data_IF_379058257024
#
_entry.id   IF_379058257024
#
_cell.length_a   1.000
_cell.length_b   1.000
_cell.length_c   1.000
_cell.angle_alpha   90.00
_cell.angle_beta   90.00
_cell.angle_gamma   90.00
#
_symmetry.space_group_name_H-M   'P 1'
#
loop_
_entity.id
_entity.type
_entity.pdbx_description
1 polymer ?
#
# COMPACT_ATOMS: atom_id res chain seq x y z
N UNK A 1 28.96 -4.04 6.80
CA UNK A 1 28.26 -3.23 8.17
C UNK A 1 28.49 -2.10 8.70
N UNK A 2 27.53 -1.40 8.51
CA UNK A 2 27.67 0.06 8.34
C UNK A 2 26.78 0.25 10.06
N UNK A 3 26.77 1.58 10.95
CA UNK A 3 25.88 1.81 12.04
C UNK A 3 24.10 1.61 11.18
N UNK A 4 24.31 2.11 10.35
CA UNK A 4 22.78 2.43 9.93
C UNK A 4 22.17 0.66 9.25
N UNK A 5 23.22 0.55 8.74
CA UNK A 5 23.13 -1.21 8.12
C UNK A 5 22.68 -1.87 9.45
N UNK A 6 23.78 -1.87 10.68
CA UNK A 6 22.91 -2.32 11.66
C UNK A 6 21.48 -2.29 12.46
N UNK A 7 21.15 -0.14 12.14
CA UNK A 7 20.27 -0.29 13.15
C UNK A 7 19.07 -0.98 12.24
N UNK A 8 19.46 -0.50 11.09
CA UNK A 8 17.79 -1.13 9.89
C UNK A 8 17.46 -2.43 10.14
N UNK A 9 18.26 -3.32 10.37
CA UNK A 9 18.30 -4.93 10.84
C UNK A 9 17.54 -5.15 12.20
N UNK A 10 18.51 -4.25 12.85
CA UNK A 10 17.32 -4.37 14.55
C UNK A 10 15.90 -3.63 14.29
N UNK A 11 15.54 -2.55 13.30
CA UNK A 11 13.96 -2.47 13.14
C UNK A 11 13.39 -3.41 12.65
N UNK A 12 14.13 -4.06 11.35
CA UNK A 12 13.21 -5.07 10.57
C UNK A 12 12.83 -6.28 11.71
N UNK A 13 13.78 -6.36 12.59
CA UNK A 13 14.06 -7.89 13.43
C UNK A 13 12.68 -7.56 14.62
N UNK A 14 12.89 -6.13 14.74
CA UNK A 14 11.69 -5.49 16.22
C UNK A 14 10.57 -5.47 15.60
N UNK A 15 9.93 -5.49 13.93
CA UNK A 15 8.73 -4.88 13.29
C UNK A 15 7.95 -6.16 12.94
N UNK A 16 8.79 -6.54 12.64
CA UNK A 16 9.00 -8.63 12.53
C UNK A 16 8.30 -9.50 13.87
N UNK A 17 8.89 -9.25 14.69
CA UNK A 17 8.32 -9.50 16.02
C UNK A 17 6.99 -8.82 16.21
N UNK A 18 6.99 -7.49 16.22
CA UNK A 18 5.63 -6.88 17.10
C UNK A 18 4.20 -7.41 16.08
N UNK A 19 4.55 -7.58 14.72
CA UNK A 19 3.90 -8.27 13.91
C UNK A 19 3.79 -9.68 14.39
N UNK A 20 4.01 -10.59 13.87
CA UNK A 20 4.15 -11.86 14.79
C UNK A 20 3.05 -11.31 16.09
N UNK A 21 3.72 -10.65 17.16
CA UNK A 21 3.12 -10.69 18.38
C UNK A 21 1.32 -9.92 18.40
N UNK A 22 1.45 -9.00 17.74
CA UNK A 22 0.08 -8.05 17.89
C UNK A 22 -0.83 -8.29 16.94
N UNK A 23 -0.69 -9.30 15.67
CA UNK A 23 -1.64 -9.02 14.25
C UNK A 23 -1.27 -8.18 13.58
N UNK A 24 -2.08 -7.99 12.49
CA UNK A 24 -2.01 -7.00 11.34
C UNK A 24 -2.62 -6.02 11.80
N UNK A 25 -2.31 -4.28 12.19
CA UNK A 25 -3.09 -3.66 12.77
C UNK A 25 -3.75 -3.07 12.37
N UNK A 26 -4.44 -3.59 10.64
CA UNK A 26 -5.76 -2.98 9.93
C UNK A 26 -6.60 -4.37 9.89
N UNK A 27 -6.38 -5.34 10.61
CA UNK A 27 -7.48 -6.26 10.78
C UNK A 27 -8.84 -6.19 11.00
N UNK A 28 -9.61 -6.73 10.14
CA UNK A 28 -10.82 -6.01 10.15
C UNK A 28 -11.19 -4.54 10.16
N UNK A 29 -10.51 -3.59 9.63
CA UNK A 29 -10.91 -2.51 9.14
C UNK A 29 -11.68 -2.58 7.76
N UNK A 30 -12.58 -1.53 7.99
CA UNK A 30 -13.41 -1.60 6.95
C UNK A 30 -13.12 -0.36 6.04
N UNK A 31 -12.65 -0.88 4.29
CA UNK A 31 -12.77 -0.39 3.48
C UNK A 31 -13.24 1.54 3.62
N UNK A 32 -12.82 2.26 3.64
CA UNK A 32 -13.92 3.85 3.58
C UNK A 32 -15.14 3.52 2.20
N UNK A 33 -16.32 3.70 2.08
CA UNK A 33 -17.05 3.55 1.37
C UNK A 33 -16.36 4.05 0.11
N UNK A 34 -16.59 5.57 0.29
CA UNK A 34 -15.88 6.08 -1.36
C UNK A 34 -14.53 5.39 -1.89
N UNK A 35 -13.58 4.87 -1.11
CA UNK A 35 -12.49 4.35 -1.65
C UNK A 35 -13.19 2.79 -2.54
N UNK A 36 -14.03 2.11 -1.31
CA UNK A 36 -14.59 0.95 -2.00
C UNK A 36 -15.56 1.12 -2.98
N UNK A 37 -15.97 2.15 -3.46
CA UNK A 37 -17.05 2.48 -5.05
C UNK A 37 -16.08 2.88 -6.00
N UNK A 38 -15.14 3.53 -5.81
CA UNK A 38 -14.62 3.99 -6.88
C UNK A 38 -13.55 2.90 -7.49
N UNK A 39 -13.39 1.86 -6.50
CA UNK A 39 -12.31 0.35 -7.01
C UNK A 39 -13.41 -0.52 -7.19
N UNK A 40 -14.55 -0.22 -6.84
CA UNK A 40 -15.78 -1.13 -8.08
C UNK A 40 -15.79 -0.44 -9.41
N UNK A 41 -15.91 0.44 -9.39
CA UNK A 41 -15.88 1.44 -10.56
C UNK A 41 -15.01 0.74 -11.82
N UNK A 42 -13.74 1.22 -11.25
CA UNK A 42 -12.40 1.01 -11.87
C UNK A 42 -12.34 -0.72 -12.29
N UNK A 43 -12.65 -1.37 -11.34
CA UNK A 43 -12.98 -3.11 -11.76
C UNK A 43 -13.95 -3.38 -12.86
N UNK A 44 -15.19 -2.27 -12.85
CA UNK A 44 -15.89 -2.90 -13.89
C UNK A 44 -15.34 -2.42 -15.33
N UNK A 45 -14.62 -1.09 -15.12
CA UNK A 45 -14.27 -0.57 -16.41
C UNK A 45 -12.92 -0.89 -17.22
N UNK A 46 -12.46 -1.65 -16.03
CA UNK A 46 -10.90 -2.62 -16.55
C UNK A 46 -11.65 -3.60 -17.14
N UNK A 47 -12.65 -4.65 -16.43
CA UNK A 47 -13.53 -5.80 -16.93
C UNK A 47 -14.00 -5.59 -18.45
N UNK A 48 -14.64 -4.17 -18.86
CA UNK A 48 -14.70 -3.92 -20.04
C UNK A 48 -14.02 -3.53 -20.99
N UNK A 49 -12.91 -3.31 -21.07
CA UNK A 49 -11.84 -3.04 -21.87
C UNK A 49 -11.25 -1.86 -21.65
N UNK A 50 -11.72 -1.12 -20.73
CA UNK A 50 -11.29 0.82 -20.66
C UNK A 50 -9.82 0.55 -20.22
N UNK A 51 -8.74 1.54 -20.89
CA UNK A 51 -7.26 1.37 -20.23
C UNK A 51 -7.80 2.43 -19.11
N UNK A 52 -6.72 2.05 -18.15
CA UNK A 52 -6.23 3.30 -17.17
C UNK A 52 -5.63 4.02 -17.42
N UNK A 53 -4.69 5.21 -16.38
CA UNK A 53 -3.66 5.90 -16.81
C UNK A 53 -2.30 5.37 -16.39
N UNK A 54 -1.27 5.82 -16.85
CA UNK A 54 0.04 5.21 -16.73
C UNK A 54 -0.07 5.76 -15.46
N UNK A 55 1.26 4.59 -14.29
CA UNK A 55 1.48 5.20 -13.53
C UNK A 55 2.46 6.35 -13.33
N UNK A 56 3.12 6.40 -14.14
CA UNK A 56 4.31 7.97 -14.50
C UNK A 56 3.81 9.03 -14.34
N UNK A 57 2.38 9.44 -15.32
CA UNK A 57 1.36 9.87 -15.15
C UNK A 57 1.05 10.58 -13.74
N UNK A 58 0.53 9.66 -13.18
CA UNK A 58 -0.31 9.78 -11.79
C UNK A 58 0.64 10.34 -10.96
N UNK A 59 1.92 9.64 -10.81
CA UNK A 59 3.09 9.95 -9.96
C UNK A 59 3.51 11.13 -10.21
N UNK A 60 3.63 11.98 -11.32
CA UNK A 60 3.78 13.35 -11.52
C UNK A 60 2.87 13.71 -11.26
N UNK A 61 1.51 13.34 -11.18
CA UNK A 61 0.62 14.66 -10.83
C UNK A 61 0.23 14.85 -9.31
N UNK A 62 0.55 13.57 -9.02
CA UNK A 62 0.55 13.54 -6.91
C UNK A 62 1.68 14.05 -6.73
N UNK A 63 2.82 14.38 -7.15
CA UNK A 63 4.04 15.03 -6.48
C UNK A 63 4.41 13.66 -5.68
N UNK A 64 4.51 12.58 -6.43
CA UNK A 64 5.15 11.14 -5.24
C UNK A 64 6.48 10.64 -5.39
N UNK A 65 6.96 11.42 -6.58
CA UNK A 65 8.20 11.67 -6.98
C UNK A 65 9.52 11.68 -6.06
#
# INVERSE_FOLDING_TARGET
MTKEELRALIHAAVEEKLFEMLGDPDEELEIWKAVRERLARQKRAVAAGERGRPLEDVVRELKLE
#
